data_IF_301413821593
#
_entry.id   IF_301413821593
#
_cell.length_a   1.000
_cell.length_b   1.000
_cell.length_c   1.000
_cell.angle_alpha   90.00
_cell.angle_beta   90.00
_cell.angle_gamma   90.00
#
_symmetry.space_group_name_H-M   'P 1'
#
loop_
_entity.id
_entity.type
_entity.pdbx_description
1 polymer ?
#
# COMPACT_ATOMS: atom_id res chain seq x y z
N UNK A 1 -13.25 -26.96 -13.86
CA UNK A 1 -12.37 -27.01 -12.74
C UNK A 1 -11.41 -26.55 -12.22
N UNK A 2 -10.54 -26.96 -13.07
CA UNK A 2 -8.94 -26.54 -12.94
C UNK A 2 -8.59 -24.89 -13.70
N UNK A 3 -9.31 -24.60 -14.47
CA UNK A 3 -9.19 -23.69 -15.25
C UNK A 3 -9.35 -22.13 -14.33
N UNK A 4 -10.64 -22.29 -13.70
CA UNK A 4 -10.90 -21.26 -12.77
C UNK A 4 -10.21 -21.23 -11.00
N UNK A 5 -9.59 -22.46 -10.90
CA UNK A 5 -8.30 -22.35 -9.81
C UNK A 5 -7.08 -21.33 -10.08
N UNK A 6 -6.64 -22.42 -11.76
CA UNK A 6 -5.13 -21.56 -12.57
C UNK A 6 -5.34 -19.67 -12.17
N UNK A 7 -6.63 -19.39 -12.97
CA UNK A 7 -7.06 -18.18 -12.78
C UNK A 7 -7.10 -17.35 -11.71
N UNK A 8 -7.34 -17.52 -10.72
CA UNK A 8 -7.57 -16.92 -9.21
C UNK A 8 -5.69 -16.85 -8.75
N UNK A 9 -5.08 -18.19 -8.94
CA UNK A 9 -3.66 -18.11 -8.47
C UNK A 9 -2.83 -17.33 -8.94
N UNK A 10 -3.40 -16.50 -10.69
CA UNK A 10 -2.33 -15.43 -11.36
C UNK A 10 -2.69 -14.33 -10.72
N UNK A 11 -4.33 -13.85 -10.94
CA UNK A 11 -5.07 -12.89 -10.45
C UNK A 11 -4.79 -12.35 -9.69
N UNK A 12 -5.13 -13.08 -8.19
CA UNK A 12 -4.87 -12.38 -6.86
C UNK A 12 -3.61 -11.92 -6.53
N UNK A 13 -3.03 -11.84 -6.76
CA UNK A 13 -1.45 -11.81 -6.75
C UNK A 13 -0.91 -9.89 -7.35
N UNK A 14 -1.80 -10.19 -8.76
CA UNK A 14 -1.56 -8.98 -9.61
C UNK A 14 -2.66 -7.88 -9.19
N UNK A 15 -3.67 -8.02 -8.41
CA UNK A 15 -4.76 -7.26 -8.22
C UNK A 15 -3.97 -6.50 -6.49
N UNK A 16 -3.51 -7.46 -5.66
CA UNK A 16 -3.03 -7.01 -4.33
C UNK A 16 -1.69 -6.06 -4.79
N UNK A 17 -1.38 -6.45 -5.78
CA UNK A 17 0.12 -5.43 -6.17
C UNK A 17 -0.49 -3.98 -6.63
N UNK A 18 -1.74 -4.12 -7.78
CA UNK A 18 -2.36 -3.16 -8.44
C UNK A 18 -3.16 -2.57 -6.95
N UNK A 19 -3.56 -2.80 -6.30
CA UNK A 19 -3.84 -2.18 -5.22
C UNK A 19 -3.19 -1.51 -4.37
N UNK A 20 -2.12 -1.89 -3.96
CA UNK A 20 -0.43 -1.38 -3.20
C UNK A 20 -0.14 -0.25 -3.95
N UNK A 21 0.08 -0.34 -5.37
CA UNK A 21 0.48 0.69 -6.30
C UNK A 21 -0.51 2.06 -6.12
N UNK A 22 -1.96 2.13 -6.11
CA UNK A 22 -3.33 2.75 -6.29
C UNK A 22 -3.40 3.70 -4.59
N UNK A 23 -3.01 2.55 -3.39
CA UNK A 23 -2.77 3.08 -2.29
C UNK A 23 -1.71 4.28 -2.03
N UNK A 24 -0.56 3.79 -2.48
CA UNK A 24 0.52 4.67 -2.74
C UNK A 24 0.31 5.95 -3.62
N UNK A 25 -0.66 5.98 -4.48
CA UNK A 25 -0.65 7.57 -5.28
C UNK A 25 -2.14 7.89 -4.39
N UNK A 26 -2.67 7.49 -3.66
CA UNK A 26 -3.52 8.32 -2.64
C UNK A 26 -3.12 8.77 -1.15
N UNK A 27 -1.96 8.12 -1.16
CA UNK A 27 -1.14 8.15 0.46
C UNK A 27 -0.07 9.52 -0.24
N UNK A 28 0.27 9.53 -1.11
CA UNK A 28 0.86 10.99 -1.92
C UNK A 28 0.30 12.05 -2.06
N UNK A 29 -0.88 11.41 -2.47
CA UNK A 29 -2.32 13.13 -2.41
C UNK A 29 -2.67 13.55 -1.40
N UNK A 30 -2.97 12.67 -0.38
CA UNK A 30 -3.53 12.80 0.87
C UNK A 30 -2.17 13.74 1.56
N UNK A 31 -0.77 13.02 1.47
CA UNK A 31 0.37 14.05 2.29
C UNK A 31 0.62 14.94 1.51
N UNK A 32 0.38 15.52 0.39
CA UNK A 32 0.43 16.93 -0.02
C UNK A 32 0.00 18.16 0.46
N UNK A 33 -1.44 17.75 -0.01
CA UNK A 33 -2.68 18.45 0.72
C UNK A 33 -2.55 18.97 1.88
N UNK A 34 -2.13 17.60 2.73
CA UNK A 34 -2.47 17.88 4.24
C UNK A 34 -1.27 18.21 4.92
N UNK A 35 -0.12 17.31 4.75
CA UNK A 35 1.69 17.38 5.99
C UNK A 35 2.09 18.37 5.69
N UNK A 36 2.11 19.45 4.53
CA UNK A 36 3.49 20.02 4.16
C UNK A 36 2.22 21.26 5.02
N UNK A 37 1.12 21.61 4.43
CA UNK A 37 -0.10 22.50 5.37
C UNK A 37 0.05 22.21 6.89
N UNK A 38 0.03 21.62 7.28
CA UNK A 38 -0.25 21.50 9.03
C UNK A 38 0.66 21.52 9.41
N UNK A 39 2.13 20.94 9.00
CA UNK A 39 3.25 20.62 10.08
C UNK A 39 4.49 21.03 9.42
N UNK A 40 4.22 22.02 8.31
CA UNK A 40 5.19 22.96 7.27
C UNK A 40 6.12 21.65 6.76
N UNK A 41 6.12 20.70 6.57
CA UNK A 41 6.79 19.47 6.16
C UNK A 41 6.84 19.45 4.17
N UNK A 42 7.44 18.86 3.72
CA UNK A 42 7.84 19.08 2.11
C UNK A 42 6.84 18.30 1.31
N UNK A 43 6.24 18.61 0.67
CA UNK A 43 5.84 17.79 -0.49
C UNK A 43 6.46 16.28 -0.75
N UNK A 44 6.42 15.34 -1.16
CA UNK A 44 6.64 14.02 -1.55
C UNK A 44 6.34 13.75 -3.24
N UNK A 45 7.60 12.98 -3.36
CA UNK A 45 6.87 12.27 -4.89
C UNK A 45 6.18 10.99 -4.66
N UNK A 46 5.72 10.57 -5.85
CA UNK A 46 5.34 8.78 -5.82
C UNK A 46 6.16 8.04 -5.00
N UNK A 47 7.59 7.81 -5.38
CA UNK A 47 8.43 6.79 -4.83
C UNK A 47 8.55 7.14 -3.27
N UNK A 48 8.82 8.60 -2.89
CA UNK A 48 8.57 8.50 -1.48
C UNK A 48 7.42 7.82 -0.72
N UNK A 49 6.03 8.81 -1.29
CA UNK A 49 4.82 7.44 -0.77
C UNK A 49 5.20 6.28 -0.75
N UNK A 50 5.36 5.72 -1.71
CA UNK A 50 5.86 4.16 -1.74
C UNK A 50 6.50 3.48 -0.28
N UNK A 51 7.79 4.16 -0.83
CA UNK A 51 8.79 3.78 0.88
C UNK A 51 8.29 3.93 2.06
N UNK A 52 7.05 5.41 2.02
CA UNK A 52 6.54 5.53 3.63
C UNK A 52 5.35 4.78 3.77
N UNK A 53 4.85 3.98 2.95
CA UNK A 53 4.24 2.61 2.83
C UNK A 53 4.56 1.61 3.71
N UNK A 54 5.97 0.95 2.79
CA UNK A 54 6.48 -0.22 3.43
C UNK A 54 7.11 0.18 4.61
N UNK A 55 7.40 1.49 4.90
CA UNK A 55 7.59 1.66 6.58
C UNK A 55 6.51 1.64 7.32
N UNK A 56 5.73 1.84 7.17
CA UNK A 56 4.26 2.46 8.08
C UNK A 56 3.88 0.28 7.89
N UNK A 57 4.03 -0.37 6.80
CA UNK A 57 3.55 -1.73 6.73
C UNK A 57 4.77 -2.41 7.67
N UNK A 58 5.94 -2.14 8.08
CA UNK A 58 7.01 -2.58 8.07
C UNK A 58 6.75 -2.20 10.52
N UNK A 59 6.31 -0.95 10.54
CA UNK A 59 6.30 -0.84 11.88
C UNK A 59 5.33 -0.87 12.53
N UNK A 60 3.91 -0.67 11.87
CA UNK A 60 2.61 -0.94 12.56
C UNK A 60 1.82 -2.26 12.17
N UNK A 61 2.80 -3.06 11.15
CA UNK A 61 2.03 -3.88 10.64
C UNK A 61 0.73 -4.42 10.37
N UNK A 62 0.68 -5.24 9.13
CA UNK A 62 -0.89 -5.90 8.73
C UNK A 62 -0.91 -6.38 10.90
N UNK A 63 -1.88 -5.81 11.63
CA UNK A 63 -1.87 -6.09 12.65
C UNK A 63 -3.27 -7.97 12.93
N UNK A 64 -3.34 -8.32 11.66
CA UNK A 64 -4.33 -9.26 11.24
C UNK A 64 -3.58 -10.68 11.72
N UNK A 65 -2.17 -11.03 10.96
CA UNK A 65 -1.54 -12.29 10.99
C UNK A 65 -1.20 -12.81 12.53
N UNK A 66 -2.46 -13.18 13.09
CA UNK A 66 -2.43 -14.47 14.15
C UNK A 66 -2.20 -15.22 13.88
N UNK A 67 -0.66 -15.78 14.24
CA UNK A 67 -0.62 -17.24 13.99
C UNK A 67 -0.92 -18.04 15.28
N UNK A 68 -2.23 -17.96 15.07
CA UNK A 68 -2.85 -19.35 16.08
C UNK A 68 -2.75 -20.09 15.90
N UNK A 69 -2.20 -20.63 16.79
CA UNK A 69 -2.15 -21.90 17.43
C UNK A 69 -3.20 -22.68 18.26
#
# INVERSE_FOLDING_TARGET
MYGFALANFILLPILVVALFFLVSVILQWLWNITMPQVFALREINFWQAFRLLLIAGILFGASGIRFIN
#
